data_IF_096516592519
#
_entry.id   IF_096516592519
#
_cell.length_a   1.000
_cell.length_b   1.000
_cell.length_c   1.000
_cell.angle_alpha   90.00
_cell.angle_beta   90.00
_cell.angle_gamma   90.00
#
_symmetry.space_group_name_H-M   'P 1'
#
loop_
_entity.id
_entity.type
_entity.pdbx_description
1 polymer ?
#
# COMPACT_ATOMS: atom_id res chain seq x y z
N UNK A 1 -6.51 -22.03 -11.10
CA UNK A 1 -5.87 -21.33 -11.35
C UNK A 1 -5.53 -20.32 -9.94
N UNK A 2 -3.77 -20.27 -9.89
CA UNK A 2 -3.00 -19.45 -9.01
C UNK A 2 -4.02 -18.50 -8.69
N UNK A 3 -3.91 -17.52 -7.48
CA UNK A 3 -4.80 -16.07 -7.29
C UNK A 3 -3.14 -15.29 -7.31
N UNK A 4 -1.96 -15.64 -7.28
CA UNK A 4 -0.66 -15.26 -6.82
C UNK A 4 -0.39 -14.78 -8.29
N UNK A 5 0.13 -13.06 -8.80
CA UNK A 5 0.73 -12.64 -9.38
C UNK A 5 1.70 -12.25 -9.31
N UNK A 6 2.28 -11.52 -8.54
CA UNK A 6 3.60 -11.33 -7.78
C UNK A 6 4.04 -12.35 -6.75
N UNK A 7 5.38 -12.89 -6.80
CA UNK A 7 5.90 -13.83 -5.17
C UNK A 7 7.51 -13.07 -5.53
N UNK A 8 7.86 -12.35 -4.08
CA UNK A 8 9.08 -12.26 -4.04
C UNK A 8 9.72 -13.05 -2.94
N UNK A 9 10.76 -13.47 -3.12
CA UNK A 9 11.67 -14.31 -2.12
C UNK A 9 13.19 -13.86 -1.52
N UNK A 10 13.23 -13.92 -0.58
CA UNK A 10 14.17 -12.79 0.10
C UNK A 10 15.69 -12.18 -0.65
N UNK A 11 14.06 -11.14 -1.09
CA UNK A 11 14.48 -10.09 -2.22
C UNK A 11 15.29 -8.98 -1.31
N UNK A 12 16.51 -8.76 -1.77
CA UNK A 12 17.20 -7.17 -1.54
C UNK A 12 17.59 -6.21 -2.12
N UNK A 13 17.64 -5.20 -2.05
CA UNK A 13 18.12 -4.21 -2.89
C UNK A 13 18.93 -3.03 -2.24
N UNK A 14 20.21 -2.73 -2.90
CA UNK A 14 20.92 -2.42 -1.77
C UNK A 14 21.58 -1.10 -3.22
N UNK A 15 21.70 0.40 -2.73
CA UNK A 15 22.56 1.19 -2.81
C UNK A 15 23.69 2.14 -2.13
N UNK A 16 24.28 2.10 -3.24
CA UNK A 16 25.94 2.56 -2.12
C UNK A 16 26.08 2.01 -0.79
N UNK A 17 26.19 0.63 -0.69
CA UNK A 17 26.01 0.07 0.47
C UNK A 17 24.73 0.17 1.60
N UNK A 18 24.09 1.46 0.92
CA UNK A 18 22.54 1.37 2.29
C UNK A 18 21.37 0.34 1.06
N UNK A 19 21.20 -0.80 1.91
CA UNK A 19 20.01 -1.38 2.20
C UNK A 19 18.77 -0.94 2.21
N UNK A 20 18.35 -0.74 1.08
CA UNK A 20 16.71 -0.04 0.45
C UNK A 20 15.61 -0.79 0.92
N UNK A 21 15.34 -2.01 0.74
CA UNK A 21 14.86 -3.12 0.33
C UNK A 21 14.93 -4.70 0.89
N UNK A 22 14.70 -5.05 2.05
CA UNK A 22 14.76 -6.44 2.26
C UNK A 22 13.46 -6.98 2.99
N UNK A 23 13.73 -7.99 2.23
CA UNK A 23 11.85 -8.23 2.46
C UNK A 23 12.34 -10.07 2.25
N UNK A 24 11.76 -10.91 3.09
CA UNK A 24 11.54 -12.45 3.04
C UNK A 24 10.91 -13.26 2.03
N UNK A 25 9.60 -12.16 2.39
CA UNK A 25 8.82 -12.82 1.31
C UNK A 25 7.40 -11.58 1.06
N UNK A 26 6.89 -11.81 0.12
CA UNK A 26 5.47 -10.81 -0.16
C UNK A 26 5.12 -11.62 -1.52
N UNK A 27 4.11 -11.84 -1.40
CA UNK A 27 2.96 -12.13 -2.47
C UNK A 27 1.83 -11.35 -2.78
N UNK A 28 1.44 -11.09 -3.47
CA UNK A 28 0.49 -10.05 -4.51
C UNK A 28 -0.56 -10.87 -5.15
N UNK A 29 -1.68 -10.99 -5.40
CA UNK A 29 -3.17 -11.82 -6.20
C UNK A 29 -3.35 -11.03 -7.27
N UNK A 30 -3.44 -11.56 -7.90
CA UNK A 30 -4.21 -11.30 -9.54
C UNK A 30 -5.37 -10.50 -8.77
N UNK A 31 -5.45 -9.48 -10.08
CA UNK A 31 -6.95 -9.11 -10.40
C UNK A 31 -7.45 -8.09 -8.81
N UNK A 32 -6.76 -7.81 -7.99
CA UNK A 32 -6.93 -7.09 -6.65
C UNK A 32 -6.03 -5.71 -6.99
N UNK A 33 -6.96 -4.73 -6.30
CA UNK A 33 -6.18 -3.42 -5.68
C UNK A 33 -5.61 -3.53 -4.64
N UNK A 34 -3.93 -3.38 -4.37
CA UNK A 34 -3.27 -3.47 -3.59
C UNK A 34 -2.68 -2.51 -3.29
N UNK A 35 -2.47 -1.87 -2.19
CA UNK A 35 -2.03 -0.63 -1.58
C UNK A 35 -0.18 -0.92 -1.05
N UNK A 36 0.50 -0.03 -1.38
CA UNK A 36 1.59 0.26 -0.70
C UNK A 36 1.71 1.24 -0.19
N UNK A 37 1.29 0.88 1.35
CA UNK A 37 1.45 2.05 2.48
C UNK A 37 2.64 1.94 3.03
N UNK A 38 3.66 3.17 3.63
CA UNK A 38 4.66 3.08 4.42
C UNK A 38 4.83 4.58 4.10
N UNK A 39 5.77 5.31 5.52
CA UNK A 39 6.18 6.66 5.05
C UNK A 39 7.15 7.19 3.88
N UNK A 40 7.61 8.11 3.99
CA UNK A 40 8.78 8.64 2.46
C UNK A 40 10.08 7.94 2.78
N UNK A 41 10.68 7.15 1.91
CA UNK A 41 12.15 6.60 1.95
C UNK A 41 11.48 5.01 2.35
N UNK A 42 10.70 4.72 2.72
CA UNK A 42 10.51 3.09 3.09
C UNK A 42 10.78 2.31 2.17
N UNK A 43 10.91 2.92 1.26
CA UNK A 43 11.24 1.96 -0.30
C UNK A 43 10.51 1.14 -1.33
N UNK A 44 9.23 2.12 -1.25
CA UNK A 44 8.06 1.69 -2.05
C UNK A 44 8.51 1.68 -3.50
N UNK A 45 8.57 2.98 -3.70
CA UNK A 45 9.09 3.49 -5.18
C UNK A 45 10.10 2.63 -5.68
N UNK A 46 10.99 1.83 -4.92
CA UNK A 46 12.23 0.94 -5.55
C UNK A 46 11.29 -0.34 -6.05
N UNK A 47 10.72 -1.00 -4.93
CA UNK A 47 9.92 -1.80 -5.00
C UNK A 47 8.80 -2.11 -6.12
N UNK A 48 8.32 -0.47 -6.71
CA UNK A 48 7.55 -0.60 -7.71
C UNK A 48 8.55 -0.86 -8.89
N UNK A 49 9.34 -0.33 -9.30
CA UNK A 49 10.47 -0.12 -9.92
C UNK A 49 11.02 -1.79 -10.08
N UNK A 50 11.48 -2.46 -9.43
CA UNK A 50 11.54 -3.73 -9.38
C UNK A 50 10.40 -4.52 -10.02
N UNK A 51 9.29 -4.36 -9.59
CA UNK A 51 7.79 -5.34 -9.88
C UNK A 51 7.62 -4.76 -11.49
N UNK A 52 7.93 -3.48 -11.99
CA UNK A 52 7.98 -3.24 -13.55
C UNK A 52 9.07 -3.64 -14.33
N UNK A 53 10.16 -3.90 -13.78
CA UNK A 53 11.17 -4.58 -14.29
C UNK A 53 12.29 -4.08 -14.67
N UNK A 54 11.97 -2.10 -14.16
CA UNK A 54 13.15 -1.69 -14.21
C UNK A 54 14.51 -1.62 -13.61
N UNK A 55 14.28 -2.08 -12.63
CA UNK A 55 15.45 -2.14 -11.76
C UNK A 55 15.51 -3.93 -11.38
N UNK A 56 16.94 -4.63 -11.33
CA UNK A 56 16.97 -5.48 -10.68
C UNK A 56 17.36 -5.45 -9.38
N UNK A 57 17.02 -6.85 -8.92
CA UNK A 57 16.84 -6.68 -7.37
C UNK A 57 19.00 -7.37 -7.09
N UNK A 58 19.55 -6.82 -5.67
CA UNK A 58 20.67 -6.68 -5.23
C UNK A 58 20.94 -8.47 -5.20
N UNK A 59 19.78 -8.99 -4.44
CA UNK A 59 19.75 -10.69 -4.43
C UNK A 59 18.38 -10.86 -4.05
N UNK A 60 18.09 -12.45 -4.09
CA UNK A 60 17.01 -12.64 -4.37
C UNK A 60 16.01 -13.16 -5.22
N UNK A 61 14.95 -13.31 -5.38
CA UNK A 61 13.79 -13.86 -6.37
C UNK A 61 12.68 -12.99 -6.46
N UNK A 62 12.42 -12.79 -8.06
CA UNK A 62 11.35 -12.01 -8.44
C UNK A 62 10.56 -13.04 -9.16
N UNK A 63 9.17 -13.67 -9.12
CA UNK A 63 8.59 -14.09 -9.37
C UNK A 63 6.95 -13.63 -10.16
N UNK A 64 7.05 -14.02 -11.35
CA UNK A 64 5.58 -13.19 -12.20
C UNK A 64 4.84 -14.17 -12.54
N UNK A 65 3.67 -14.20 -12.52
CA UNK A 65 2.68 -15.03 -12.87
C UNK A 65 3.02 -16.85 -13.33
N UNK A 66 3.94 -17.03 -12.08
CA UNK A 66 4.24 -18.14 -11.21
C UNK A 66 5.70 -18.99 -12.64
N UNK A 67 6.79 -17.51 -12.94
CA UNK A 67 7.56 -17.90 -13.48
C UNK A 67 8.38 -16.92 -13.18
N UNK A 68 9.82 -17.78 -12.84
CA UNK A 68 10.97 -16.57 -12.32
C UNK A 68 10.83 -15.96 -13.52
N UNK A 69 11.82 -14.12 -13.29
CA UNK A 69 11.64 -13.23 -13.69
C UNK A 69 13.56 -13.81 -13.80
N UNK A 70 13.99 -13.37 -14.70
CA UNK A 70 15.19 -13.76 -15.41
C UNK A 70 15.52 -12.03 -15.63
N UNK A 71 16.54 -10.91 -14.89
CA UNK A 71 16.93 -10.15 -15.36
C UNK A 71 17.99 -9.93 -16.18
N UNK A 72 18.64 -10.91 -16.16
CA UNK A 72 20.17 -10.65 -17.27
C UNK A 72 19.85 -10.94 -18.43
N UNK A 73 18.77 -10.95 -18.82
CA UNK A 73 18.20 -11.71 -20.52
C UNK A 73 17.28 -10.44 -21.42
N UNK A 74 17.28 -10.66 -22.34
CA UNK A 74 16.62 -9.11 -22.66
C UNK A 74 14.59 -10.11 -22.91
N UNK A 75 14.71 -10.96 -22.05
CA UNK A 75 13.47 -11.78 -22.15
C UNK A 75 12.59 -10.35 -20.99
N UNK A 76 12.65 -9.28 -19.96
CA UNK A 76 12.36 -8.53 -19.42
C UNK A 76 11.43 -7.80 -20.10
N UNK A 77 12.08 -7.57 -21.82
CA UNK A 77 11.08 -6.56 -22.27
C UNK A 77 9.39 -6.91 -22.52
N UNK A 78 9.50 -8.46 -22.77
CA UNK A 78 7.92 -8.81 -22.83
C UNK A 78 7.27 -8.89 -21.49
N UNK A 79 7.69 -8.63 -20.33
CA UNK A 79 6.83 -8.35 -18.97
C UNK A 79 6.50 -6.94 -18.92
N UNK A 80 7.97 -5.98 -19.14
CA UNK A 80 7.30 -4.39 -19.17
C UNK A 80 6.30 -4.15 -20.48
N UNK A 81 6.01 -5.12 -21.04
CA UNK A 81 4.49 -4.78 -21.98
C UNK A 81 3.45 -5.50 -20.66
N UNK A 82 3.57 -6.38 -20.05
CA UNK A 82 2.28 -6.33 -19.24
C UNK A 82 1.87 -5.74 -17.94
N UNK A 83 3.83 -5.23 -17.32
CA UNK A 83 3.01 -4.82 -16.37
C UNK A 83 3.85 -3.28 -16.40
N UNK A 84 2.98 -1.74 -16.23
CA UNK A 84 3.18 -0.66 -17.01
C UNK A 84 2.96 0.22 -15.29
N UNK A 85 4.51 0.98 -15.48
CA UNK A 85 4.83 2.02 -13.90
C UNK A 85 4.18 3.18 -14.83
N UNK A 86 3.54 4.20 -13.39
CA UNK A 86 3.21 5.47 -13.85
C UNK A 86 3.81 5.79 -12.65
N UNK A 87 5.07 7.24 -12.76
CA UNK A 87 5.40 7.28 -11.87
C UNK A 87 4.64 8.92 -11.06
N UNK A 88 5.31 8.98 -9.72
CA UNK A 88 4.34 10.31 -9.36
C UNK A 88 4.44 11.65 -9.87
N UNK A 89 5.59 11.84 -10.30
CA UNK A 89 5.46 13.37 -11.47
C UNK A 89 5.60 12.72 -12.91
N UNK A 90 4.51 12.07 -13.15
CA UNK A 90 3.86 11.95 -14.79
C UNK A 90 4.51 13.09 -15.93
N UNK A 91 5.61 12.67 -16.57
CA UNK A 91 5.68 13.76 -17.74
C UNK A 91 5.43 13.14 -18.81
N UNK A 92 4.64 14.10 -19.90
CA UNK A 92 3.43 13.89 -20.98
C UNK A 92 4.52 14.82 -21.76
N UNK A 93 4.56 14.35 -23.13
CA UNK A 93 5.32 14.77 -24.61
C UNK A 93 4.94 16.39 -24.74
N UNK A 94 5.47 16.97 -25.34
CA UNK A 94 5.04 18.46 -24.97
C UNK A 94 4.17 18.56 -26.65
N UNK A 95 2.80 18.21 -26.80
CA UNK A 95 2.16 17.71 -27.67
C UNK A 95 0.74 17.88 -27.44
N UNK A 96 0.06 17.56 -28.34
CA UNK A 96 -1.81 17.53 -28.10
C UNK A 96 -1.80 16.22 -27.34
N UNK A 97 -2.93 16.18 -26.10
CA UNK A 97 -3.24 15.33 -25.65
C UNK A 97 -3.85 14.06 -26.00
N UNK A 98 -3.94 14.04 -27.02
CA UNK A 98 -4.68 12.27 -27.92
C UNK A 98 -3.17 12.11 -28.25
N UNK A 99 -2.20 12.34 -28.33
CA UNK A 99 -0.80 12.18 -29.13
C UNK A 99 -0.44 11.31 -28.16
N UNK A 100 0.05 11.98 -27.14
CA UNK A 100 0.10 10.94 -25.79
C UNK A 100 -0.19 10.03 -25.73
N UNK A 101 -1.51 9.53 -25.25
CA UNK A 101 -2.46 8.42 -25.23
C UNK A 101 -2.20 7.60 -25.87
N UNK A 102 -2.36 8.22 -28.08
CA UNK A 102 -1.86 7.43 -29.01
C UNK A 102 -0.59 6.75 -29.44
N UNK A 103 0.56 7.39 -28.24
CA UNK A 103 1.71 7.34 -28.38
C UNK A 103 2.28 5.66 -28.69
N UNK A 104 1.72 5.16 -27.46
CA UNK A 104 1.95 3.61 -27.20
C UNK A 104 1.54 2.50 -28.62
N UNK A 105 0.17 3.27 -29.11
CA UNK A 105 -0.55 2.49 -29.92
C UNK A 105 -0.01 2.70 -31.32
N UNK A 106 0.76 3.84 -31.61
CA UNK A 106 1.54 3.83 -32.73
C UNK A 106 2.72 3.47 -33.11
N UNK A 107 3.38 3.16 -31.88
CA UNK A 107 5.05 2.20 -31.75
C UNK A 107 4.39 0.77 -31.96
N UNK A 108 2.69 0.18 -31.12
CA UNK A 108 2.67 -1.14 -31.72
C UNK A 108 1.92 -1.38 -32.96
N UNK A 109 2.19 -0.40 -33.98
CA UNK A 109 1.40 -0.09 -35.44
C UNK A 109 0.16 -0.56 -35.63
N UNK A 110 -0.94 0.04 -34.51
CA UNK A 110 -2.05 -0.03 -34.53
C UNK A 110 -2.94 1.07 -35.59
N UNK A 111 -3.51 0.29 -36.66
CA UNK A 111 -4.44 1.26 -37.34
C UNK A 111 -5.10 2.11 -36.92
N UNK A 112 -4.83 3.04 -37.67
CA UNK A 112 -5.50 4.74 -37.42
C UNK A 112 -6.54 4.88 -36.89
N UNK A 113 -8.03 4.00 -37.89
CA UNK A 113 -9.56 4.12 -37.19
C UNK A 113 -9.15 3.58 -35.65
N UNK A 114 -8.68 2.20 -35.72
CA UNK A 114 -8.81 1.25 -34.40
C UNK A 114 -8.03 2.45 -32.74
N UNK A 115 -6.91 2.76 -33.33
CA UNK A 115 -6.39 3.79 -32.36
C UNK A 115 -7.09 5.01 -32.49
N UNK A 116 -7.43 5.69 -33.20
CA UNK A 116 -8.90 6.76 -33.00
C UNK A 116 -9.38 6.66 -32.00
N UNK A 117 -10.26 5.22 -31.61
CA UNK A 117 -11.02 4.95 -31.42
C UNK A 117 -10.48 4.97 -29.42
N UNK A 118 -9.65 4.13 -29.55
CA UNK A 118 -8.79 3.50 -28.47
C UNK A 118 -8.76 4.53 -27.55
N UNK A 119 -7.86 5.40 -28.43
CA UNK A 119 -7.83 6.98 -27.32
C UNK A 119 -8.95 7.78 -27.20
N UNK A 120 -10.30 7.47 -27.92
CA UNK A 120 -11.44 8.57 -27.36
C UNK A 120 -12.14 7.43 -26.20
N UNK A 121 -11.83 6.05 -26.11
CA UNK A 121 -12.55 5.35 -24.77
C UNK A 121 -11.67 5.54 -23.78
N UNK A 122 -10.09 5.64 -23.99
CA UNK A 122 -9.47 6.26 -22.84
C UNK A 122 -9.27 7.30 -22.20
N UNK A 123 -9.76 8.36 -23.26
CA UNK A 123 -9.86 9.94 -22.27
C UNK A 123 -11.41 10.16 -22.16
N UNK A 124 -12.54 9.81 -22.09
CA UNK A 124 -13.23 9.50 -21.51
C UNK A 124 -13.63 8.91 -20.69
N UNK A 125 -12.77 7.59 -20.40
CA UNK A 125 -12.89 6.52 -19.04
C UNK A 125 -12.11 7.51 -17.90
N UNK A 126 -10.98 8.59 -18.12
CA UNK A 126 -9.99 8.81 -17.34
C UNK A 126 -10.71 10.48 -17.17
N UNK A 127 -12.07 11.07 -17.62
CA UNK A 127 -12.80 12.18 -17.69
C UNK A 127 -11.65 13.39 -18.47
N UNK A 128 -11.25 12.69 -19.44
CA UNK A 128 -10.44 13.58 -20.24
C UNK A 128 -10.39 14.25 -21.70
N UNK A 129 -12.03 13.72 -22.32
CA UNK A 129 -12.78 13.93 -23.59
C UNK A 129 -12.53 15.17 -23.60
N UNK A 130 -12.95 16.48 -23.34
CA UNK A 130 -13.09 17.43 -23.66
C UNK A 130 -11.73 18.32 -23.82
N UNK A 131 -10.19 17.76 -23.27
CA UNK A 131 -9.03 18.20 -23.46
C UNK A 131 -8.12 17.11 -24.55
N UNK A 132 -8.89 16.42 -25.31
CA UNK A 132 -8.46 15.96 -26.44
C UNK A 132 -7.46 16.75 -27.26
N UNK A 133 -7.69 17.78 -27.77
CA UNK A 133 -6.65 18.64 -28.33
C UNK A 133 -5.81 19.59 -27.69
N UNK A 134 -6.17 19.34 -26.27
CA UNK A 134 -5.07 20.66 -25.71
C UNK A 134 -4.12 20.46 -25.92
N UNK A 135 -3.33 21.02 -25.69
CA UNK A 135 -1.86 21.07 -25.47
C UNK A 135 -1.27 20.86 -24.22
N UNK A 136 -1.02 19.41 -23.83
CA UNK A 136 -0.32 18.72 -22.93
C UNK A 136 0.37 19.57 -21.81
N UNK A 137 0.99 20.39 -21.63
CA UNK A 137 1.87 21.39 -21.02
C UNK A 137 1.13 22.17 -20.62
N UNK A 138 -0.12 22.36 -20.95
CA UNK A 138 -1.24 23.64 -20.26
C UNK A 138 -2.04 22.47 -19.42
N UNK A 139 -2.19 21.34 -18.94
CA UNK A 139 -2.40 20.93 -18.11
C UNK A 139 -2.04 20.76 -16.50
N UNK A 140 -3.09 21.31 -15.69
CA UNK A 140 -3.02 20.66 -14.58
C UNK A 140 -1.96 19.56 -13.86
N UNK A 141 -1.72 19.83 -12.79
CA UNK A 141 -0.76 18.77 -12.17
C UNK A 141 -2.12 16.96 -12.04
N UNK A 142 -3.05 16.97 -11.81
CA UNK A 142 -3.85 16.28 -11.67
C UNK A 142 -4.88 15.76 -13.02
N UNK A 143 -4.44 16.90 -13.82
CA UNK A 143 -5.07 16.51 -15.74
C UNK A 143 -3.49 15.91 -16.33
N UNK A 144 -2.53 16.17 -15.85
CA UNK A 144 -1.49 15.51 -16.00
C UNK A 144 -1.44 13.66 -16.15
N UNK A 145 -1.76 13.97 -14.38
CA UNK A 145 -1.74 12.14 -14.31
C UNK A 145 -2.63 11.18 -14.85
N UNK A 146 -4.29 11.83 -14.75
CA UNK A 146 -4.99 11.15 -14.94
C UNK A 146 -4.59 11.03 -16.88
N UNK A 147 -3.47 11.84 -18.07
CA UNK A 147 -3.64 11.57 -18.92
C UNK A 147 -2.33 10.63 -19.21
N UNK A 148 -1.46 10.67 -18.39
CA UNK A 148 -0.47 9.70 -18.16
C UNK A 148 -1.19 8.33 -17.42
N UNK A 149 -2.34 7.91 -17.32
CA UNK A 149 -3.34 6.70 -16.85
C UNK A 149 -3.81 6.38 -17.81
N UNK A 150 -4.49 7.33 -18.74
CA UNK A 150 -4.83 7.06 -19.74
C UNK A 150 -3.73 6.56 -20.72
N UNK A 151 -2.16 7.04 -21.12
CA UNK A 151 -1.32 6.49 -22.01
C UNK A 151 -1.02 5.47 -21.47
N UNK A 152 -0.63 4.87 -19.87
CA UNK A 152 -0.30 3.21 -19.55
C UNK A 152 -1.58 2.69 -19.84
N UNK A 153 -2.93 2.31 -20.30
CA UNK A 153 -3.88 1.54 -20.27
C UNK A 153 -3.59 1.69 -21.79
N UNK A 154 -3.42 2.52 -22.86
CA UNK A 154 -2.87 2.18 -24.37
C UNK A 154 -2.12 1.54 -24.14
N UNK A 155 -1.00 1.12 -23.52
CA UNK A 155 -0.15 -0.17 -23.47
C UNK A 155 -1.41 -1.73 -23.53
N UNK A 156 -2.16 -1.58 -23.13
CA UNK A 156 -3.29 -2.80 -21.99
C UNK A 156 -2.27 -3.66 -21.71
N UNK A 157 -2.06 -3.03 -20.25
CA UNK A 157 -1.26 -3.94 -19.09
C UNK A 157 -2.26 -5.06 -18.61
N UNK A 158 -1.56 -5.96 -18.06
CA UNK A 158 -2.09 -7.02 -17.25
C UNK A 158 -2.27 -6.08 -15.67
N UNK A 159 -1.29 -5.64 -15.44
CA UNK A 159 -0.91 -4.56 -14.76
C UNK A 159 -0.64 -3.70 -14.29
N UNK A 160 -0.95 -2.31 -13.82
CA UNK A 160 -0.70 -1.03 -13.70
C UNK A 160 -0.30 -0.42 -12.27
N UNK A 161 1.02 -0.52 -12.22
CA UNK A 161 2.02 -0.01 -11.06
C UNK A 161 1.47 1.88 -11.06
N UNK A 162 1.55 2.30 -9.57
CA UNK A 162 0.65 3.91 -9.80
C UNK A 162 1.80 3.95 -8.60
N UNK A 163 3.34 4.81 -8.44
CA UNK A 163 3.40 5.50 -7.42
C UNK A 163 2.84 7.13 -6.83
N UNK A 164 2.48 7.29 -6.16
CA UNK A 164 1.72 7.85 -5.29
C UNK A 164 0.70 8.71 -5.99
N UNK A 165 -0.34 8.08 -6.67
CA UNK A 165 -0.98 8.72 -8.08
C UNK A 165 -1.88 9.86 -7.51
N UNK A 166 -2.10 10.23 -6.08
CA UNK A 166 -2.53 11.36 -5.66
C UNK A 166 -2.15 12.48 -4.86
N UNK A 167 -0.57 12.19 -5.02
CA UNK A 167 0.21 13.31 -4.20
C UNK A 167 0.21 14.58 -5.02
N UNK A 168 0.31 15.58 -4.35
CA UNK A 168 0.37 16.92 -4.82
C UNK A 168 -0.81 17.56 -5.82
N UNK A 169 -2.07 16.64 -5.57
CA UNK A 169 -3.32 17.00 -6.83
C UNK A 169 -4.57 17.46 -5.58
N UNK A 170 -5.50 18.40 -6.09
CA UNK A 170 -6.35 19.16 -5.63
C UNK A 170 -7.56 17.53 -5.73
N UNK A 171 -8.11 18.01 -4.28
CA UNK A 171 -9.33 17.37 -3.99
C UNK A 171 -10.41 16.80 -5.33
N UNK A 172 -10.58 17.39 -6.54
CA UNK A 172 -11.24 16.83 -7.34
C UNK A 172 -10.82 16.06 -8.34
N UNK A 173 -9.48 16.18 -8.69
CA UNK A 173 -8.42 15.55 -9.71
C UNK A 173 -8.31 13.75 -8.64
N UNK A 174 -8.00 13.75 -6.69
CA UNK A 174 -7.61 13.07 -6.21
C UNK A 174 -9.07 12.06 -5.97
N UNK A 175 -10.19 12.49 -5.91
CA UNK A 175 -11.73 11.63 -6.14
C UNK A 175 -11.55 11.01 -7.68
N UNK A 176 -11.35 11.60 -8.75
CA UNK A 176 -11.27 11.36 -10.33
C UNK A 176 -10.08 10.31 -10.66
N UNK A 177 -9.11 10.36 -10.04
CA UNK A 177 -7.89 9.79 -9.94
C UNK A 177 -8.56 7.69 -9.09
N UNK A 178 -9.23 8.30 -8.05
CA UNK A 178 -9.28 7.01 -7.28
C UNK A 178 -10.86 6.31 -7.88
N UNK A 179 -11.25 6.67 -8.40
CA UNK A 179 -12.55 6.55 -9.43
C UNK A 179 -11.96 5.63 -10.35
N UNK A 180 -11.03 6.24 -10.97
CA UNK A 180 -10.05 5.25 -12.13
C UNK A 180 -9.94 4.23 -11.54
N UNK A 181 -9.09 4.23 -10.89
CA UNK A 181 -8.63 3.05 -9.87
C UNK A 181 -9.33 1.71 -9.60
N UNK A 182 -10.42 2.12 -8.94
CA UNK A 182 -11.56 1.40 -9.17
C UNK A 182 -12.20 0.72 -10.28
N UNK A 183 -12.16 1.49 -11.47
CA UNK A 183 -12.94 1.26 -12.41
C UNK A 183 -12.42 0.24 -13.80
N UNK A 184 -10.98 0.68 -13.56
CA UNK A 184 -9.80 -0.35 -14.38
C UNK A 184 -9.71 -1.67 -13.61
N UNK A 185 -9.96 -1.62 -12.68
CA UNK A 185 -9.86 -3.08 -11.90
C UNK A 185 -11.41 -3.59 -12.17
N UNK A 186 -12.05 -3.13 -11.72
CA UNK A 186 -13.55 -3.55 -12.47
C UNK A 186 -14.10 -4.07 -13.43
N UNK A 187 -13.82 -2.84 -14.17
CA UNK A 187 -14.30 -3.28 -15.43
C UNK A 187 -13.33 -3.99 -16.60
N UNK A 188 -11.54 -3.89 -16.24
CA UNK A 188 -11.52 -4.27 -17.41
C UNK A 188 -10.37 -5.43 -16.58
N UNK A 189 -10.85 -5.68 -15.30
CA UNK A 189 -9.62 -6.97 -14.35
C UNK A 189 -8.29 -6.29 -14.86
N UNK A 190 -7.89 -5.52 -14.73
CA UNK A 190 -6.17 -5.26 -14.53
C UNK A 190 -6.07 -4.83 -13.48
N UNK A 191 -4.97 -5.58 -12.43
CA UNK A 191 -4.64 -5.32 -10.87
C UNK A 191 -3.65 -4.00 -11.10
N UNK A 192 -3.98 -3.54 -9.69
CA UNK A 192 -3.78 -2.07 -9.88
C UNK A 192 -2.94 -2.42 -8.38
N UNK A 193 -1.59 -1.68 -8.44
CA UNK A 193 -0.49 -1.58 -7.00
C UNK A 193 -0.37 -0.35 -7.27
N UNK A 194 -0.57 0.86 -5.78
CA UNK A 194 -0.45 1.88 -5.65
C UNK A 194 0.22 2.23 -4.56
N UNK A 195 1.50 2.71 -4.48
CA UNK A 195 2.04 3.41 -3.13
C UNK A 195 1.27 4.59 -2.85
N UNK A 196 1.41 4.48 -1.56
CA UNK A 196 0.49 5.88 -0.80
C UNK A 196 0.80 5.63 1.15
N UNK A 197 0.86 6.99 1.45
CA UNK A 197 1.42 7.43 3.32
C UNK A 197 0.26 7.57 3.23
N UNK A 198 -0.98 7.80 2.72
CA UNK A 198 -1.82 7.87 3.08
C UNK A 198 -2.94 6.99 3.72
N UNK A 199 -3.41 6.67 4.97
CA UNK A 199 -3.80 5.12 4.90
C UNK A 199 -5.29 5.20 4.95
N UNK A 200 -5.89 6.07 5.02
CA UNK A 200 -7.34 6.43 4.47
C UNK A 200 -7.38 6.18 3.28
N UNK A 201 -6.62 6.69 2.50
CA UNK A 201 -7.01 6.26 1.20
C UNK A 201 -6.64 5.09 0.42
N UNK A 202 -5.65 4.41 1.36
CA UNK A 202 -5.36 2.97 1.25
C UNK A 202 -6.50 1.79 1.59
N UNK A 203 -7.11 2.28 2.55
CA UNK A 203 -8.28 1.19 3.39
C UNK A 203 -9.28 1.72 2.71
N UNK A 204 -9.72 3.06 1.87
CA UNK A 204 -10.79 2.93 0.95
C UNK A 204 -10.75 2.51 -0.18
N UNK A 205 -9.36 2.06 -0.82
CA UNK A 205 -9.49 1.88 -2.21
C UNK A 205 -8.72 0.42 -2.38
N UNK A 206 -7.94 -0.30 -1.53
CA UNK A 206 -7.15 -1.62 -1.76
C UNK A 206 -8.19 -2.56 -0.99
N UNK A 207 -8.14 -3.96 -1.55
CA UNK A 207 -8.77 -4.50 -1.32
C UNK A 207 -7.72 -5.61 -0.34
N UNK A 208 -5.75 -5.38 -0.62
CA UNK A 208 -5.30 -5.67 0.09
C UNK A 208 -4.16 -4.11 0.42
N UNK A 209 -3.74 -4.79 1.85
CA UNK A 209 -3.10 -3.18 2.21
C UNK A 209 -1.22 -4.38 2.26
N UNK A 210 -0.31 -3.43 1.62
CA UNK A 210 1.11 -3.61 2.59
C UNK A 210 1.79 -2.74 2.81
N UNK A 211 2.35 -2.92 4.55
CA UNK A 211 2.89 -2.08 4.66
C UNK A 211 4.41 -2.09 4.53
N UNK A 212 5.12 -0.81 4.45
CA UNK A 212 6.34 -0.97 4.08
C UNK A 212 7.41 0.17 5.09
N UNK A 213 8.21 -0.28 5.52
CA UNK A 213 8.84 0.58 6.80
C UNK A 213 10.25 -0.48 6.54
N UNK A 214 11.37 0.95 6.63
CA UNK A 214 12.84 0.51 6.43
C UNK A 214 13.01 -0.56 5.62
N UNK A 215 12.41 -0.86 4.19
CA UNK A 215 13.03 -1.96 3.05
C UNK A 215 12.04 -3.07 3.25
N UNK A 216 11.17 -3.33 4.90
CA UNK A 216 10.79 -4.71 4.98
C UNK A 216 9.35 -4.54 4.91
N UNK A 217 8.54 -5.52 4.73
CA UNK A 217 7.09 -5.62 4.43
C UNK A 217 6.56 -6.57 5.59
N UNK A 218 5.26 -6.03 5.93
CA UNK A 218 4.30 -6.77 6.62
C UNK A 218 3.37 -6.63 6.39
N UNK A 219 2.60 -7.54 6.59
CA UNK A 219 1.07 -7.67 6.08
C UNK A 219 -0.23 -6.99 7.21
N UNK A 220 0.74 -6.20 8.09
CA UNK A 220 -0.19 -5.80 8.71
C UNK A 220 -0.01 -4.13 9.15
N UNK A 221 -1.04 -3.22 8.98
CA UNK A 221 -0.96 -2.39 9.09
C UNK A 221 -0.74 -1.59 10.47
N UNK A 222 1.18 -1.31 10.30
CA UNK A 222 1.42 -0.64 11.35
C UNK A 222 0.83 0.86 11.80
N UNK A 223 -0.30 0.95 12.63
CA UNK A 223 -1.38 1.90 12.89
C UNK A 223 -0.69 2.13 14.37
N UNK A 224 0.03 1.06 14.77
CA UNK A 224 0.49 0.87 16.70
C UNK A 224 2.02 1.34 16.43
N UNK A 225 2.74 2.21 15.70
CA UNK A 225 4.17 2.23 15.86
C UNK A 225 4.11 3.14 16.77
N UNK A 226 5.20 2.81 18.26
CA UNK A 226 5.90 3.36 18.87
C UNK A 226 7.54 3.41 19.27
N UNK A 227 8.23 4.75 19.30
CA UNK A 227 9.08 4.70 20.21
C UNK A 227 9.46 4.68 21.41
N UNK A 228 10.24 3.08 22.18
CA UNK A 228 9.99 3.07 23.71
C UNK A 228 11.29 2.62 24.10
N UNK A 229 11.56 1.96 24.80
CA UNK A 229 12.99 1.32 25.67
C UNK A 229 12.90 -0.15 26.23
N UNK A 230 13.30 -0.93 26.06
CA UNK A 230 13.20 -2.16 26.92
C UNK A 230 14.17 -2.12 27.69
N UNK A 231 13.55 -2.43 28.91
CA UNK A 231 14.20 -2.93 30.00
C UNK A 231 13.99 -3.93 30.61
N UNK A 232 15.13 -5.18 31.17
CA UNK A 232 14.85 -6.14 31.86
C UNK A 232 14.37 -6.31 33.67
N UNK A 233 13.34 -6.72 33.68
CA UNK A 233 13.21 -6.77 35.02
C UNK A 233 13.29 -7.95 36.31
N UNK A 234 13.88 -7.82 37.59
CA UNK A 234 14.61 -8.86 38.54
C UNK A 234 14.46 -10.40 37.74
N UNK A 235 13.04 -10.60 37.18
CA UNK A 235 12.62 -11.74 36.90
C UNK A 235 12.94 -11.99 35.52
N UNK A 236 14.12 -11.32 34.41
CA UNK A 236 14.70 -11.57 33.49
C UNK A 236 13.15 -11.26 32.41
N UNK A 237 11.97 -11.02 33.10
CA UNK A 237 11.06 -10.53 31.97
C UNK A 237 11.58 -9.35 31.08
N UNK A 238 11.16 -8.91 30.33
CA UNK A 238 11.50 -7.93 28.78
C UNK A 238 10.14 -6.90 29.09
N UNK A 239 10.32 -5.71 29.24
CA UNK A 239 9.52 -4.68 29.28
C UNK A 239 9.67 -3.04 28.68
N UNK A 240 8.99 -3.03 27.38
CA UNK A 240 9.26 -1.89 26.63
C UNK A 240 8.08 -0.51 27.26
N UNK A 241 8.96 0.37 27.54
CA UNK A 241 7.62 1.64 27.96
C UNK A 241 7.93 2.02 27.45
N UNK A 242 7.06 2.55 26.79
CA UNK A 242 6.48 3.75 25.81
C UNK A 242 6.31 5.14 26.03
N UNK A 243 6.12 6.09 25.33
CA UNK A 243 5.63 7.38 26.18
C UNK A 243 4.60 7.16 27.50
N UNK A 244 4.96 8.91 28.01
CA UNK A 244 3.65 8.33 28.85
C UNK A 244 3.56 7.27 29.91
N UNK A 245 4.77 6.36 29.90
CA UNK A 245 4.97 5.24 30.98
C UNK A 245 4.20 4.27 30.72
N UNK A 246 3.30 3.54 30.02
CA UNK A 246 3.09 2.45 29.30
C UNK A 246 4.27 1.63 29.20
N UNK A 247 4.01 0.55 30.03
CA UNK A 247 4.56 -0.61 29.97
C UNK A 247 3.82 -1.50 29.03
N UNK A 248 4.55 -2.44 28.26
CA UNK A 248 4.08 -3.60 27.42
C UNK A 248 5.34 -4.81 27.30
N UNK A 249 4.97 -6.01 28.28
CA UNK A 249 5.89 -6.87 27.97
C UNK A 249 6.27 -7.65 26.62
N UNK A 250 7.29 -7.80 26.55
CA UNK A 250 7.61 -7.88 24.82
C UNK A 250 8.76 -9.69 25.24
N UNK A 251 8.49 -10.14 23.90
CA UNK A 251 9.13 -11.16 23.69
C UNK A 251 10.54 -11.00 22.81
N UNK A 252 11.45 -10.41 23.04
CA UNK A 252 12.56 -9.67 21.84
C UNK A 252 13.89 -10.12 23.01
N UNK A 253 15.24 -10.31 22.28
CA UNK A 253 16.52 -10.27 22.67
C UNK A 253 16.78 -8.60 22.78
N UNK A 254 16.42 -7.99 22.23
CA UNK A 254 16.76 -6.40 22.02
C UNK A 254 16.48 -5.53 23.51
N UNK A 255 17.32 -5.26 23.63
CA UNK A 255 17.52 -4.37 25.48
C UNK A 255 17.41 -2.59 24.52
N UNK A 256 17.37 -1.65 25.01
CA UNK A 256 17.78 -0.02 25.09
C UNK A 256 16.69 0.55 24.15
N UNK A 257 16.98 1.64 23.31
CA UNK A 257 15.61 1.96 22.44
C UNK A 257 15.44 1.21 21.17
N UNK A 258 14.42 1.44 21.36
CA UNK A 258 13.76 0.47 20.40
C UNK A 258 12.11 0.83 19.54
N UNK A 259 12.10 0.68 18.42
CA UNK A 259 10.39 0.96 17.88
C UNK A 259 9.64 -0.50 18.28
N UNK A 260 8.43 -0.56 18.35
CA UNK A 260 7.68 -0.92 18.17
C UNK A 260 6.50 -1.20 17.49
N UNK A 261 6.24 -1.86 17.03
CA UNK A 261 4.43 -2.53 16.27
C UNK A 261 4.17 -3.21 16.80
N UNK A 262 2.68 -3.02 16.69
CA UNK A 262 1.07 -3.59 17.67
C UNK A 262 0.46 -4.07 16.28
N UNK A 263 0.18 -5.14 15.97
CA UNK A 263 -0.84 -5.17 14.90
C UNK A 263 -2.25 -4.90 15.30
N UNK A 264 -3.15 -3.88 14.69
CA UNK A 264 -4.36 -3.80 15.45
C UNK A 264 -5.69 -4.85 14.99
N UNK A 265 -5.10 -5.92 14.05
CA UNK A 265 -5.96 -7.17 14.25
C UNK A 265 -5.48 -8.37 15.65
N UNK A 266 -4.76 -8.07 15.84
CA UNK A 266 -4.26 -8.87 17.02
C UNK A 266 -4.67 -8.15 18.36
N UNK A 267 -4.68 -7.20 18.59
CA UNK A 267 -5.57 -6.57 19.83
C UNK A 267 -6.54 -6.88 19.94
N UNK A 268 -7.10 -7.75 21.25
CA UNK A 268 -8.59 -7.77 21.14
C UNK A 268 -9.47 -6.55 22.06
N UNK A 269 -10.56 -6.35 21.90
CA UNK A 269 -11.12 -5.47 22.42
C UNK A 269 -12.46 -6.21 23.33
N UNK A 270 -12.70 -5.64 24.51
CA UNK A 270 -13.65 -6.16 25.01
C UNK A 270 -14.85 -4.91 26.35
N UNK A 271 -15.37 -5.71 26.75
CA UNK A 271 -16.04 -4.49 27.87
C UNK A 271 -15.63 -4.74 29.35
N UNK A 272 -15.09 -6.04 29.66
CA UNK A 272 -14.29 -6.16 30.97
C UNK A 272 -13.11 -6.89 30.43
N UNK A 273 -12.37 -6.57 32.22
CA UNK A 273 -11.27 -7.38 32.01
C UNK A 273 -10.72 -8.56 31.69
N UNK A 274 -9.56 -9.21 30.90
CA UNK A 274 -9.20 -10.38 30.58
C UNK A 274 -8.12 -10.99 31.76
N UNK A 275 -8.37 -11.79 32.33
CA UNK A 275 -7.81 -12.42 33.41
C UNK A 275 -6.34 -13.83 32.79
N UNK A 276 -5.68 -13.14 31.72
CA UNK A 276 -5.35 -13.96 30.91
C UNK A 276 -3.94 -13.63 31.63
N UNK A 277 -2.70 -13.95 32.38
CA UNK A 277 -1.76 -13.59 32.67
C UNK A 277 -0.24 -13.44 31.96
N UNK A 278 -0.24 -13.47 30.85
CA UNK A 278 0.69 -13.39 29.53
C UNK A 278 0.69 -12.60 28.48
N UNK A 279 -0.54 -12.03 28.57
CA UNK A 279 -1.24 -10.57 27.98
C UNK A 279 -0.96 -9.40 28.38
N UNK A 280 -0.71 -8.45 27.32
CA UNK A 280 -0.40 -6.79 27.71
C UNK A 280 -2.06 -6.65 28.05
N UNK A 281 -2.62 -5.91 28.90
CA UNK A 281 -4.19 -5.32 29.05
C UNK A 281 -3.83 -3.86 29.04
N UNK A 282 -5.26 -3.60 29.02
CA UNK A 282 -4.90 -1.88 29.34
C UNK A 282 -6.61 -1.53 29.40
N UNK A 283 -6.90 -0.65 30.58
CA UNK A 283 -8.33 0.18 30.56
C UNK A 283 -7.74 1.33 29.21
N UNK A 284 -9.02 1.47 28.60
CA UNK A 284 -8.79 3.34 27.85
C UNK A 284 -10.49 3.65 27.48
N UNK A 285 -10.44 4.61 26.49
CA UNK A 285 -11.78 5.45 26.37
C UNK A 285 -11.55 5.04 24.61
N UNK A 286 -12.59 4.59 24.23
CA UNK A 286 -12.97 5.04 22.60
C UNK A 286 -12.89 6.43 22.36
N UNK A 287 -12.17 6.59 21.50
CA UNK A 287 -12.15 8.03 20.72
C UNK A 287 -12.64 8.48 19.49
N UNK A 288 -12.68 7.00 18.30
CA UNK A 288 -12.54 7.26 17.51
C UNK A 288 -13.39 5.79 16.93
N UNK A 289 -14.35 5.95 15.76
CA UNK A 289 -14.93 4.88 15.11
C UNK A 289 -14.56 5.10 13.90
N UNK A 290 -13.63 4.03 12.98
CA UNK A 290 -14.35 4.49 11.26
C UNK A 290 -14.42 3.38 10.99
N UNK A 291 -15.89 2.91 9.96
CA UNK A 291 -16.36 1.75 8.99
C UNK A 291 -15.40 1.61 7.97
N UNK A 292 -14.76 0.20 7.68
CA UNK A 292 -14.06 0.18 6.53
C UNK A 292 -14.49 -1.12 6.25
N UNK A 293 -15.14 -0.44 5.06
CA UNK A 293 -16.11 -1.80 3.82
C UNK A 293 -16.80 -3.09 4.95
N UNK A 294 -15.76 -3.94 5.26
CA UNK A 294 -15.63 -5.38 5.97
C UNK A 294 -15.43 -5.36 7.27
N UNK A 295 -15.32 -4.35 7.85
CA UNK A 295 -14.19 -3.95 9.07
C UNK A 295 -14.45 -3.05 10.02
N UNK A 296 -14.50 -2.65 11.34
CA UNK A 296 -14.60 -1.31 12.03
C UNK A 296 -13.46 -1.10 12.32
N UNK A 297 -12.54 -0.03 12.35
CA UNK A 297 -11.67 0.56 13.46
C UNK A 297 -12.09 1.02 14.66
N UNK A 298 -11.54 0.99 15.30
CA UNK A 298 -12.15 1.72 16.77
C UNK A 298 -10.36 2.05 17.09
N UNK A 299 -10.32 3.41 17.56
CA UNK A 299 -9.33 3.94 18.09
C UNK A 299 -9.42 4.44 19.79
N UNK A 300 -8.78 3.59 20.33
CA UNK A 300 -8.85 3.75 22.05
C UNK A 300 -7.58 4.40 22.44
N UNK A 301 -7.89 5.56 23.33
CA UNK A 301 -6.77 5.94 23.79
C UNK A 301 -6.55 5.34 25.45
N UNK A 302 -5.59 4.61 25.30
CA UNK A 302 -4.89 4.06 27.00
C UNK A 302 -3.98 4.92 27.54
N UNK A 303 -3.74 6.16 27.12
CA UNK A 303 -2.42 7.05 27.30
C UNK A 303 -1.89 7.65 26.41
N UNK A 304 -1.95 6.44 24.88
CA UNK A 304 -1.51 6.74 23.92
C UNK A 304 -2.36 6.65 22.70
N UNK A 305 -2.94 6.94 21.85
CA UNK A 305 -3.46 6.42 20.51
C UNK A 305 -3.47 4.96 20.47
N UNK A 306 -4.14 3.83 20.25
CA UNK A 306 -3.87 2.54 20.26
C UNK A 306 -5.32 2.45 18.95
N UNK A 307 -4.80 1.79 17.88
CA UNK A 307 -5.92 1.31 16.81
C UNK A 307 -6.05 -0.56 17.20
N UNK A 308 -7.51 -0.27 17.04
CA UNK A 308 -8.20 -1.62 16.38
C UNK A 308 -8.91 -2.13 15.89
N UNK A 309 -8.68 -2.97 14.85
CA UNK A 309 -9.26 -3.46 13.72
C UNK A 309 -10.41 -4.91 13.86
N UNK A 310 -11.71 -4.97 13.82
CA UNK A 310 -12.53 -5.81 14.28
C UNK A 310 -13.37 -5.97 13.18
N UNK A 311 -14.33 -7.08 13.08
CA UNK A 311 -15.27 -7.46 12.70
C UNK A 311 -16.26 -6.74 12.92
N UNK A 312 -17.64 -6.50 11.78
CA UNK A 312 -18.32 -5.49 11.37
C UNK A 312 -19.20 -6.59 12.50
N UNK A 313 -19.60 -7.86 12.75
CA UNK A 313 -20.05 -8.79 13.32
C UNK A 313 -19.59 -8.52 15.04
N UNK A 314 -18.75 -8.83 15.18
CA UNK A 314 -18.02 -8.49 16.63
C UNK A 314 -18.69 -6.97 17.29
N UNK A 315 -18.00 -5.99 16.29
CA UNK A 315 -18.45 -4.81 16.87
C UNK A 315 -20.11 -4.76 17.27
N UNK A 316 -20.76 -4.80 16.32
CA UNK A 316 -22.20 -5.23 16.84
C UNK A 316 -22.99 -5.62 17.78
N UNK A 317 -21.84 -7.34 17.81
CA UNK A 317 -22.14 -7.86 19.07
C UNK A 317 -21.79 -7.23 20.28
N UNK A 318 -20.91 -6.42 20.44
CA UNK A 318 -20.24 -5.47 21.27
C UNK A 318 -20.76 -4.22 21.92
N UNK A 319 -21.38 -3.78 21.00
CA UNK A 319 -22.49 -2.95 21.17
C UNK A 319 -21.69 -0.92 21.77
N UNK A 320 -20.56 -1.06 21.00
CA UNK A 320 -19.32 0.01 21.56
C UNK A 320 -19.96 1.63 21.28
N UNK A 321 -19.74 2.41 21.95
CA UNK A 321 -19.85 3.75 21.69
C UNK A 321 -19.16 4.90 21.58
N UNK A 322 -18.74 5.49 21.10
CA UNK A 322 -17.74 7.13 21.18
C UNK A 322 -18.21 7.06 23.17
N UNK A 323 -16.85 7.17 23.40
CA UNK A 323 -16.76 7.37 25.24
C UNK A 323 -16.98 6.52 25.96
N UNK A 324 -16.92 5.39 25.32
CA UNK A 324 -16.99 4.34 26.26
C UNK A 324 -15.66 3.72 26.95
N UNK A 325 -15.90 3.24 27.75
CA UNK A 325 -14.27 2.69 28.80
C UNK A 325 -14.66 1.39 28.30
N UNK A 326 -13.47 0.75 27.52
CA UNK A 326 -13.10 -0.57 26.82
C UNK A 326 -11.64 -1.37 27.63
N UNK A 327 -11.70 -2.34 27.47
CA UNK A 327 -10.12 -3.37 27.88
C UNK A 327 -9.65 -4.06 26.50
N UNK A 328 -8.29 -3.42 26.16
CA UNK A 328 -7.83 -3.80 25.32
C UNK A 328 -6.23 -5.01 25.50
N UNK A 329 -6.62 -6.04 24.93
CA UNK A 329 -5.42 -7.06 24.94
C UNK A 329 -4.75 -7.67 23.80
N UNK A 330 -3.57 -7.46 24.48
CA UNK A 330 -3.32 -8.46 22.94
C UNK A 330 -1.49 -8.95 23.53
N UNK A 331 -1.00 -10.36 22.78
CA UNK A 331 -0.52 -11.14 23.24
C UNK A 331 1.24 -10.80 23.27
N UNK A 332 2.39 -11.15 23.79
CA UNK A 332 3.27 -10.74 23.84
C UNK A 332 4.21 -10.66 22.53
N UNK A 333 3.61 -11.91 21.79
CA UNK A 333 4.25 -12.44 20.21
C UNK A 333 3.46 -11.73 18.84
N UNK A 334 2.23 -10.59 19.78
CA UNK A 334 1.99 -9.90 18.63
C UNK A 334 2.85 -8.61 18.32
N UNK A 335 3.91 -8.29 18.97
CA UNK A 335 4.64 -7.48 18.90
C UNK A 335 5.54 -7.22 18.32
N UNK A 336 6.02 -6.65 17.37
CA UNK A 336 6.86 -7.02 16.68
C UNK A 336 7.72 -5.44 17.50
N UNK A 337 9.71 -5.80 17.40
CA UNK A 337 10.79 -5.13 17.60
C UNK A 337 11.50 -4.91 16.96
N UNK A 338 11.53 -3.40 16.39
CA UNK A 338 12.79 -3.23 15.31
C UNK A 338 14.29 -2.60 16.40
#
# INVERSE_FOLDING_TARGET
MSSVLFELKKLKKVYDGRTVLDLETLSLDRGKVTSLLGPNGAGKTTLLEIMAFLSSPSSGEVWFDQEKVDFTTGKVIHLRRKVVFVEQQSILFTTKVWKNVAFPLRIRGTPKARRERIVEELLDLVGMGGFRHAKAHKLSGGETQRVAIARALACFPEVILLDEPTANVDVENQIAIERIIQEINRTKGISVIFTTHNMIQASRLADETVFLYEGKAARSIYENIFSGHIETDRSGSKHCILQHGLSLGVDSEKSGPVRISIDPSAVKISQSQSNVSLENTFKGKLIQLTDEQRRVRVLVDVGIPLSVLISKEVFGRLGLGMGDDVWLTCSQQSIQVF
#
